data_IF_767676994835
#
_entry.id   IF_767676994835
#
_cell.length_a   1.000
_cell.length_b   1.000
_cell.length_c   1.000
_cell.angle_alpha   90.00
_cell.angle_beta   90.00
_cell.angle_gamma   90.00
#
_symmetry.space_group_name_H-M   'P 1'
#
loop_
_entity.id
_entity.type
_entity.pdbx_description
1 polymer ?
#
# COMPACT_ATOMS: atom_id res chain seq x y z
N UNK A 1 -0.29 -7.17 15.16
CA UNK A 1 -0.12 -5.95 14.82
C UNK A 1 -0.45 -6.46 13.14
N UNK A 2 -1.63 -6.13 12.67
CA UNK A 2 -2.13 -6.41 11.41
C UNK A 2 -1.77 -6.16 10.23
N UNK A 3 -1.32 -7.11 9.43
CA UNK A 3 -0.38 -6.79 8.39
C UNK A 3 -1.24 -7.03 6.89
N UNK A 4 -1.91 -5.71 6.34
CA UNK A 4 -2.93 -6.01 5.27
C UNK A 4 -1.53 -5.09 4.00
N UNK A 5 -1.40 -5.77 3.12
CA UNK A 5 -0.79 -5.57 1.86
C UNK A 5 -2.02 -5.29 0.60
N UNK A 6 -1.86 -4.03 0.23
CA UNK A 6 -2.73 -3.85 -1.38
C UNK A 6 -1.70 -3.79 -2.29
N UNK A 7 -1.91 -4.01 -3.45
CA UNK A 7 -1.21 -3.75 -4.60
C UNK A 7 -1.71 -2.51 -5.07
N UNK A 8 -1.28 -1.43 -5.50
CA UNK A 8 -1.77 0.02 -5.98
C UNK A 8 -1.32 -0.21 -6.94
N UNK A 9 -2.26 0.25 -8.37
CA UNK A 9 -1.90 0.60 -9.42
C UNK A 9 -2.41 1.87 -10.29
N UNK A 10 -2.02 2.32 -11.31
CA UNK A 10 -2.77 3.58 -12.01
C UNK A 10 -1.86 3.70 -13.46
N UNK A 11 -2.80 3.92 -14.22
CA UNK A 11 -1.85 4.29 -15.68
C UNK A 11 -2.08 6.14 -15.49
N UNK A 12 -0.79 6.18 -16.13
CA UNK A 12 -0.41 7.86 -15.83
C UNK A 12 0.03 8.32 -16.85
N UNK A 13 -0.20 9.81 -17.00
CA UNK A 13 0.26 10.64 -18.32
C UNK A 13 0.67 11.89 -17.79
N UNK A 14 1.68 12.20 -18.30
CA UNK A 14 2.91 13.58 -17.97
C UNK A 14 2.33 14.17 -18.99
N UNK A 15 1.93 15.53 -19.21
CA UNK A 15 2.02 16.60 -20.12
C UNK A 15 3.21 17.29 -19.76
N UNK A 16 4.14 17.34 -19.59
CA UNK A 16 5.71 18.07 -19.57
C UNK A 16 6.46 17.45 -20.64
N UNK A 17 7.22 18.58 -21.40
CA UNK A 17 8.36 17.86 -22.25
C UNK A 17 9.72 17.17 -21.53
N UNK A 18 10.31 17.47 -20.71
CA UNK A 18 11.38 17.08 -19.93
C UNK A 18 10.73 15.69 -19.06
N UNK A 19 12.05 14.87 -18.45
CA UNK A 19 11.18 13.32 -18.02
C UNK A 19 10.92 13.88 -16.80
N UNK A 20 9.91 13.58 -16.16
CA UNK A 20 9.34 14.07 -14.97
C UNK A 20 8.91 12.66 -14.05
N UNK A 21 9.26 12.54 -12.37
CA UNK A 21 8.77 11.48 -12.08
C UNK A 21 7.40 10.99 -11.25
N UNK A 22 6.53 10.92 -11.82
CA UNK A 22 4.96 11.11 -11.16
C UNK A 22 5.40 10.03 -10.22
N UNK A 23 4.10 10.32 -8.70
CA UNK A 23 4.71 9.47 -7.86
C UNK A 23 2.71 9.44 -7.15
N UNK A 24 2.25 8.86 -6.90
CA UNK A 24 1.40 8.91 -5.90
C UNK A 24 1.99 8.24 -4.13
N UNK A 25 1.05 9.16 -3.69
CA UNK A 25 1.35 8.98 -2.01
C UNK A 25 -0.11 8.90 -1.36
N UNK A 26 -0.26 8.50 0.08
CA UNK A 26 -1.05 9.07 1.22
C UNK A 26 -0.88 10.27 1.39
N UNK A 27 -1.86 11.19 2.09
CA UNK A 27 -1.78 12.23 2.88
C UNK A 27 -2.69 12.04 4.22
N UNK A 28 -2.02 11.47 5.01
CA UNK A 28 -3.11 10.97 6.30
C UNK A 28 -3.06 12.17 7.03
N UNK A 29 -4.22 12.31 7.66
CA UNK A 29 -4.53 13.70 8.76
C UNK A 29 -4.53 12.65 9.92
N UNK A 30 -3.88 13.21 11.14
CA UNK A 30 -4.38 12.12 12.39
C UNK A 30 -5.14 13.04 13.36
N UNK A 31 -5.74 12.76 14.44
CA UNK A 31 -6.44 13.57 15.00
C UNK A 31 -6.20 14.52 15.75
N UNK A 32 -5.25 15.02 15.74
CA UNK A 32 -4.20 16.12 16.45
C UNK A 32 -4.22 16.87 15.32
N UNK A 33 -4.25 16.62 14.50
CA UNK A 33 -4.73 17.48 13.41
C UNK A 33 -3.04 17.85 12.59
N UNK A 34 -2.20 16.76 13.00
CA UNK A 34 -0.94 16.50 12.40
C UNK A 34 -0.74 16.06 10.57
N UNK A 35 0.18 16.11 9.91
CA UNK A 35 0.04 15.41 8.65
C UNK A 35 1.48 14.52 7.99
N UNK A 36 0.99 13.51 7.97
CA UNK A 36 2.07 12.33 7.15
C UNK A 36 1.91 12.24 5.75
N UNK A 37 2.80 12.14 5.04
CA UNK A 37 2.71 11.24 3.45
C UNK A 37 3.74 10.00 3.33
N UNK A 38 3.42 9.29 3.10
CA UNK A 38 3.56 7.89 3.57
C UNK A 38 3.43 7.64 1.61
N UNK A 39 5.19 7.20 0.61
CA UNK A 39 4.96 6.91 -0.35
C UNK A 39 4.11 5.87 -0.56
N UNK A 40 3.34 5.73 -1.67
CA UNK A 40 2.63 4.40 -2.63
C UNK A 40 3.78 3.89 -3.23
N UNK A 41 4.09 4.15 -4.79
CA UNK A 41 4.71 4.12 -5.40
C UNK A 41 5.32 5.28 -6.18
N UNK A 42 6.61 5.23 -6.72
CA UNK A 42 6.78 5.86 -7.90
C UNK A 42 7.01 5.45 -8.95
N UNK A 43 6.62 6.04 -10.39
CA UNK A 43 7.08 6.03 -11.33
C UNK A 43 8.12 5.97 -12.10
N UNK A 44 8.63 5.12 -13.45
CA UNK A 44 9.99 5.46 -14.04
C UNK A 44 9.58 6.97 -14.41
N UNK A 45 10.73 7.89 -14.36
CA UNK A 45 10.59 9.45 -15.45
C UNK A 45 9.73 8.96 -16.56
N UNK A 46 8.89 10.11 -16.95
CA UNK A 46 8.15 10.32 -18.19
C UNK A 46 8.00 11.47 -18.86
N UNK A 47 7.71 11.69 -20.12
CA UNK A 47 7.38 13.01 -20.31
C UNK A 47 5.80 12.58 -21.20
N UNK A 48 5.83 13.77 -22.02
CA UNK A 48 4.85 13.75 -22.90
C UNK A 48 4.84 12.45 -24.07
N UNK A 49 6.35 12.88 -24.37
CA UNK A 49 6.03 11.33 -25.71
C UNK A 49 6.31 10.08 -25.14
N UNK A 50 5.89 9.96 -23.88
CA UNK A 50 5.95 8.64 -23.63
C UNK A 50 4.41 8.12 -23.59
N UNK A 51 3.27 8.75 -23.08
CA UNK A 51 1.76 8.45 -23.08
C UNK A 51 1.48 8.21 -21.99
N UNK A 52 0.50 6.99 -22.10
CA UNK A 52 -0.25 5.98 -21.35
C UNK A 52 0.84 5.59 -20.85
N UNK A 53 1.16 5.44 -19.13
CA UNK A 53 2.52 3.89 -18.78
C UNK A 53 1.59 3.84 -17.49
N UNK A 54 1.86 2.33 -17.37
CA UNK A 54 1.03 2.01 -16.01
C UNK A 54 2.41 1.99 -14.82
N UNK A 55 1.74 2.34 -13.99
CA UNK A 55 2.31 2.45 -12.64
C UNK A 55 2.06 1.44 -11.31
N UNK A 56 2.91 0.95 -10.66
CA UNK A 56 2.15 0.08 -9.44
C UNK A 56 3.22 -0.29 -8.25
N UNK A 57 3.10 -0.45 -7.40
CA UNK A 57 3.82 -0.81 -5.94
C UNK A 57 2.86 -1.21 -5.09
N UNK A 58 3.50 -1.86 -4.07
CA UNK A 58 3.09 -2.37 -2.90
C UNK A 58 2.57 -1.46 -1.25
N UNK A 59 1.28 -0.92 -1.11
CA UNK A 59 1.29 -0.13 0.40
C UNK A 59 1.05 -1.46 1.30
N UNK A 60 1.49 -1.09 2.19
CA UNK A 60 1.50 -1.86 3.66
C UNK A 60 0.25 -0.65 4.61
N UNK A 61 -0.70 -1.28 4.83
CA UNK A 61 -1.55 -0.87 5.63
C UNK A 61 -1.12 -1.42 7.52
N UNK A 62 -0.20 -0.14 7.93
CA UNK A 62 0.04 -0.68 9.07
C UNK A 62 -0.39 0.13 9.91
N UNK A 63 -0.30 0.59 10.99
CA UNK A 63 -0.99 1.31 12.43
C UNK A 63 -1.25 2.49 12.28
N UNK A 64 -0.15 3.03 11.48
CA UNK A 64 -0.50 4.80 11.18
C UNK A 64 -0.94 4.80 10.12
N UNK A 65 -1.50 4.38 8.99
CA UNK A 65 -2.15 4.56 7.77
C UNK A 65 -3.96 3.77 9.02
N UNK A 66 -3.92 2.61 9.59
CA UNK A 66 -5.13 2.11 10.18
C UNK A 66 -5.95 3.41 11.27
N UNK A 67 -5.00 4.52 11.90
CA UNK A 67 -5.52 4.82 12.87
C UNK A 67 -5.98 6.51 12.68
N UNK A 68 -5.14 6.64 11.18
CA UNK A 68 -5.53 8.14 10.51
C UNK A 68 -7.03 8.47 10.88
N UNK A 69 -7.28 9.87 10.70
CA UNK A 69 -8.63 10.25 10.88
C UNK A 69 -8.89 10.57 9.73
N UNK A 70 -8.36 10.80 8.57
CA UNK A 70 -8.78 10.66 7.26
C UNK A 70 -7.87 10.30 6.66
N UNK A 71 -8.03 9.97 5.33
CA UNK A 71 -6.67 9.52 4.55
C UNK A 71 -7.32 9.64 3.01
N UNK A 72 -6.00 10.39 2.45
CA UNK A 72 -6.53 10.87 1.20
C UNK A 72 -5.39 10.25 0.16
N UNK A 73 -5.63 10.10 -1.19
CA UNK A 73 -5.09 9.91 -2.06
C UNK A 73 -4.29 10.89 -2.94
N UNK A 74 -2.96 11.25 -2.21
CA UNK A 74 -2.68 12.46 -3.27
C UNK A 74 -1.50 11.89 -4.31
N UNK A 75 -1.36 13.21 -5.58
CA UNK A 75 -0.66 12.46 -6.44
C UNK A 75 0.31 13.60 -7.19
N UNK A 76 1.59 13.41 -6.79
CA UNK A 76 2.83 14.77 -6.86
C UNK A 76 3.85 13.76 -8.48
N UNK A 77 4.57 15.38 -8.29
CA UNK A 77 5.52 14.88 -8.99
C UNK A 77 7.00 14.76 -8.39
N UNK A 78 8.03 14.16 -8.50
CA UNK A 78 9.45 14.49 -7.53
C UNK A 78 10.27 15.71 -8.02
N UNK A 79 9.71 16.09 -9.38
CA UNK A 79 10.80 17.22 -9.79
C UNK A 79 9.55 18.26 -9.77
N UNK A 80 10.23 20.12 -9.67
CA UNK A 80 9.77 21.40 -9.42
C UNK A 80 8.69 22.00 -10.71
N UNK A 81 8.60 20.47 -11.42
CA UNK A 81 7.93 20.78 -12.92
C UNK A 81 6.22 20.76 -12.44
N UNK A 82 5.70 21.72 -13.20
CA UNK A 82 4.08 22.28 -12.86
C UNK A 82 3.35 22.01 -13.91
N UNK A 83 3.79 20.53 -14.74
CA UNK A 83 3.32 20.61 -15.84
C UNK A 83 1.71 19.29 -15.26
N UNK A 84 1.11 19.37 -16.31
CA UNK A 84 -0.58 18.50 -15.60
C UNK A 84 -0.16 16.95 -15.37
N UNK A 85 -0.81 16.15 -15.19
CA UNK A 85 -0.69 14.93 -14.85
C UNK A 85 -2.19 14.35 -14.63
N UNK A 86 -2.32 13.49 -15.83
CA UNK A 86 -3.62 12.53 -15.79
C UNK A 86 -3.73 11.45 -15.15
N UNK A 87 -4.57 11.39 -14.34
CA UNK A 87 -4.50 9.63 -14.03
C UNK A 87 -5.96 8.76 -14.64
N UNK A 88 -5.68 7.66 -14.84
CA UNK A 88 -6.85 6.69 -14.54
C UNK A 88 -7.05 4.79 -14.47
N UNK A 89 -7.61 4.69 -14.22
CA UNK A 89 -7.48 3.25 -14.02
C UNK A 89 -7.02 2.94 -12.62
N UNK A 90 -7.19 3.52 -11.38
CA UNK A 90 -6.62 3.40 -10.38
C UNK A 90 -7.63 2.38 -9.34
N UNK A 91 -6.68 1.65 -9.28
CA UNK A 91 -7.18 0.33 -8.55
C UNK A 91 -6.38 -0.11 -7.36
N UNK A 92 -6.77 -0.75 -6.32
CA UNK A 92 -6.20 -1.35 -5.15
C UNK A 92 -6.62 -2.57 -5.04
N UNK A 93 -5.89 -3.56 -5.24
CA UNK A 93 -5.78 -5.03 -5.31
C UNK A 93 -5.12 -5.90 -3.75
N UNK A 94 -5.58 -6.43 -2.63
CA UNK A 94 -5.34 -7.25 -2.26
C UNK A 94 -4.67 -8.15 -1.94
N UNK A 95 -3.49 -7.88 -1.67
CA UNK A 95 -2.55 -9.19 -1.92
C UNK A 95 -2.34 -10.13 -0.71
N UNK A 96 -2.50 -9.11 0.68
CA UNK A 96 -2.42 -10.15 2.03
C UNK A 96 -3.65 -9.44 3.04
N UNK A 97 -4.50 -10.38 3.07
CA UNK A 97 -5.42 -10.50 4.28
C UNK A 97 -4.69 -9.81 5.25
N UNK A 98 -5.66 -9.68 6.19
CA UNK A 98 -4.88 -9.67 8.16
C UNK A 98 -5.08 -10.56 8.51
N UNK A 99 -4.14 -11.39 8.81
CA UNK A 99 -4.26 -12.53 9.61
C UNK A 99 -4.55 -11.94 11.02
N UNK A 100 -5.79 -12.49 11.39
CA UNK A 100 -5.91 -12.38 12.66
C UNK A 100 -5.76 -13.52 13.79
N UNK A 101 -5.35 -14.83 13.47
CA UNK A 101 -4.38 -15.45 13.74
C UNK A 101 -3.99 -16.88 13.17
N UNK A 102 -3.26 -18.01 13.64
CA UNK A 102 -3.05 -18.86 13.37
C UNK A 102 -4.18 -19.89 14.09
N UNK A 103 -5.25 -20.45 13.59
CA UNK A 103 -5.95 -20.89 13.94
C UNK A 103 -5.23 -22.61 14.13
N UNK A 104 -5.07 -23.26 15.02
CA UNK A 104 -4.61 -24.36 14.86
C UNK A 104 -6.22 -25.20 15.67
N UNK A 105 -6.65 -26.01 14.50
CA UNK A 105 -7.75 -26.76 14.76
C UNK A 105 -7.55 -28.35 14.13
N UNK A 106 -8.19 -29.45 15.36
CA UNK A 106 -8.18 -30.83 15.17
C UNK A 106 -9.54 -31.01 14.19
N UNK A 107 -9.72 -31.71 13.58
CA UNK A 107 -11.06 -32.33 13.61
C UNK A 107 -11.95 -32.86 14.89
N UNK A 108 -10.80 -33.20 15.64
CA UNK A 108 -11.42 -34.32 17.16
C UNK A 108 -11.79 -33.39 17.93
N UNK A 109 -11.51 -32.12 18.16
CA UNK A 109 -11.44 -30.87 19.25
C UNK A 109 -10.34 -31.10 20.49
N UNK A 110 -9.03 -31.77 19.94
CA UNK A 110 -8.64 -32.81 21.36
C UNK A 110 -6.93 -32.64 20.49
N UNK A 111 -6.99 -31.24 20.86
CA UNK A 111 -5.52 -31.10 19.95
C UNK A 111 -4.49 -31.32 20.80
N UNK A 112 -4.79 -30.90 21.75
CA UNK A 112 -4.10 -31.63 23.30
C UNK A 112 -3.10 -33.15 23.42
N UNK A 113 -4.02 -34.20 22.65
CA UNK A 113 -3.84 -34.99 22.68
C UNK A 113 -2.67 -35.54 21.17
N UNK A 114 -2.79 -34.30 20.73
CA UNK A 114 -1.95 -34.94 19.17
C UNK A 114 -0.49 -34.57 19.37
N UNK A 115 -0.04 -33.90 20.43
CA UNK A 115 1.63 -33.41 21.27
C UNK A 115 2.05 -34.40 22.05
N UNK A 116 3.47 -34.94 22.07
CA UNK A 116 3.63 -35.79 22.95
C UNK A 116 4.69 -34.70 24.48
N UNK A 117 4.65 -35.31 25.27
CA UNK A 117 5.45 -34.83 26.24
C UNK A 117 6.76 -33.59 25.92
N UNK A 118 6.41 -32.16 26.45
CA UNK A 118 7.78 -31.42 26.14
C UNK A 118 7.33 -30.75 24.09
N UNK A 119 6.35 -30.54 23.83
CA UNK A 119 5.95 -30.27 22.38
C UNK A 119 5.86 -28.57 22.96
N UNK A 120 6.23 -27.83 21.95
CA UNK A 120 5.70 -26.18 21.77
C UNK A 120 5.45 -25.76 20.56
N UNK A 121 4.36 -24.94 20.31
CA UNK A 121 4.31 -24.23 19.22
C UNK A 121 4.64 -22.84 19.47
N UNK A 122 6.06 -22.79 19.06
CA UNK A 122 6.73 -21.55 18.76
C UNK A 122 6.29 -20.37 17.49
N UNK A 123 5.06 -19.46 17.95
CA UNK A 123 4.94 -18.49 17.25
C UNK A 123 5.92 -17.35 17.17
N UNK A 124 6.79 -16.89 16.14
CA UNK A 124 7.20 -15.69 16.19
C UNK A 124 6.95 -14.73 15.63
#
# INVERSE_FOLDING_TARGET
KELTIYKVSAKIRIHSNTPVTPHLQFKLLHHDGTKTYPWLFGCESQSVSDGWVECSGNIRIDSEVASAKEVFLYSGTSDNDLSDVDFDDISFELLTPPIDGIVVSDASSNLANCWGPGSEILLT
#
